data_IF_286398065899
#
_entry.id   IF_286398065899
#
_cell.length_a   1.000
_cell.length_b   1.000
_cell.length_c   1.000
_cell.angle_alpha   90.00
_cell.angle_beta   90.00
_cell.angle_gamma   90.00
#
_symmetry.space_group_name_H-M   'P 1'
#
loop_
_entity.id
_entity.type
_entity.pdbx_description
1 polymer ?
#
# COMPACT_ATOMS: atom_id res chain seq x y z
N UNK A 1 11.43 -2.78 -3.12
CA UNK A 1 10.92 -2.23 -1.13
C UNK A 1 9.73 -2.01 -1.25
N UNK A 2 9.39 -2.30 0.35
CA UNK A 2 8.11 -2.26 0.45
C UNK A 2 7.85 -0.86 1.28
N UNK A 3 6.65 -0.18 0.65
CA UNK A 3 6.04 1.50 1.75
C UNK A 3 4.98 1.21 1.60
N UNK A 4 4.28 2.31 2.81
CA UNK A 4 3.15 2.49 3.18
C UNK A 4 2.81 3.98 3.46
N UNK A 5 2.33 4.27 2.60
CA UNK A 5 1.57 5.80 3.32
C UNK A 5 0.34 6.01 3.96
N UNK A 6 0.13 6.91 4.85
CA UNK A 6 -0.71 7.43 5.57
C UNK A 6 -1.57 6.20 6.06
N UNK A 7 -1.23 4.94 7.02
CA UNK A 7 -2.04 4.29 7.07
C UNK A 7 -1.80 3.86 9.29
N UNK A 8 -2.66 3.81 9.71
CA UNK A 8 -2.15 3.42 11.19
C UNK A 8 -2.22 1.30 11.03
N UNK A 9 -1.07 1.31 11.23
CA UNK A 9 -0.61 -0.24 11.61
C UNK A 9 -0.89 -0.37 13.22
N UNK A 10 -2.02 -1.64 13.19
CA UNK A 10 -2.79 -1.95 14.31
C UNK A 10 -2.21 -3.49 14.11
N UNK A 11 -1.07 -4.20 13.93
CA UNK A 11 -0.78 -5.48 13.48
C UNK A 11 -1.66 -6.30 14.87
N UNK A 12 -1.24 -7.46 14.94
CA UNK A 12 -2.21 -8.70 15.75
C UNK A 12 -1.30 -7.59 17.56
N UNK A 13 -2.70 -8.34 18.21
CA UNK A 13 -2.89 -7.54 19.52
C UNK A 13 -1.64 -7.61 20.38
N UNK A 14 -0.62 -8.49 19.96
CA UNK A 14 0.89 -8.26 20.68
C UNK A 14 1.91 -8.29 19.54
N UNK A 15 1.52 -7.24 18.43
CA UNK A 15 2.80 -6.32 17.91
C UNK A 15 2.77 -5.19 17.64
N UNK A 16 3.84 -4.79 18.05
CA UNK A 16 4.55 -3.13 17.70
C UNK A 16 3.83 -2.48 16.98
N UNK A 17 3.50 -1.19 17.14
CA UNK A 17 2.79 -0.57 16.19
C UNK A 17 3.89 0.16 14.71
N UNK A 18 3.56 -0.10 13.99
CA UNK A 18 4.89 0.21 12.57
C UNK A 18 4.05 1.60 12.32
N UNK A 19 4.90 2.18 12.41
CA UNK A 19 5.37 4.19 12.38
C UNK A 19 4.73 4.42 10.54
N UNK A 20 3.96 5.28 10.28
CA UNK A 20 3.70 5.50 9.08
C UNK A 20 4.24 6.83 8.80
N UNK A 21 5.12 7.30 7.70
CA UNK A 21 5.40 6.55 6.29
C UNK A 21 5.95 5.22 6.72
N UNK A 22 6.12 4.18 6.54
CA UNK A 22 6.93 3.15 6.50
C UNK A 22 7.66 2.42 5.07
N UNK A 23 8.86 2.23 5.28
CA UNK A 23 9.61 1.47 4.32
C UNK A 23 10.55 0.71 4.72
N UNK A 24 10.37 -0.66 4.10
CA UNK A 24 11.28 -1.71 4.66
C UNK A 24 11.78 -2.57 3.01
N UNK A 25 13.10 -2.56 3.03
CA UNK A 25 13.51 -3.95 1.88
C UNK A 25 13.00 -5.24 2.05
N UNK A 26 12.57 -5.64 1.02
CA UNK A 26 12.76 -7.41 1.23
C UNK A 26 13.65 -8.06 0.77
N UNK A 27 14.08 -8.94 1.98
CA UNK A 27 15.00 -9.68 1.99
C UNK A 27 15.23 -10.46 1.10
N UNK A 28 14.43 -10.88 0.15
CA UNK A 28 14.48 -11.21 -1.20
C UNK A 28 13.25 -11.41 -1.89
N UNK A 29 13.30 -11.24 -3.62
CA UNK A 29 12.34 -11.11 -4.60
C UNK A 29 10.83 -11.68 -4.09
N UNK A 30 9.92 -11.06 -4.46
CA UNK A 30 9.14 -11.97 -4.65
C UNK A 30 8.63 -12.84 -5.54
N UNK A 31 8.45 -14.33 -5.03
CA UNK A 31 8.13 -14.96 -6.16
C UNK A 31 6.78 -15.37 -5.77
N UNK A 32 6.13 -16.29 -7.79
CA UNK A 32 4.88 -16.83 -7.90
C UNK A 32 4.15 -17.63 -6.42
N UNK A 33 3.24 -16.94 -5.96
CA UNK A 33 3.00 -17.93 -4.75
C UNK A 33 2.74 -17.01 -3.73
N UNK A 34 3.78 -16.57 -3.07
CA UNK A 34 3.92 -15.76 -2.23
C UNK A 34 2.69 -14.44 -2.01
N UNK A 35 2.66 -13.63 -0.41
CA UNK A 35 1.51 -13.23 -0.39
C UNK A 35 2.13 -12.00 0.86
N UNK A 36 1.87 -10.86 0.49
CA UNK A 36 1.84 -9.57 1.21
C UNK A 36 0.82 -9.23 2.07
N UNK A 37 1.17 -9.23 3.10
CA UNK A 37 -0.14 -9.19 3.80
C UNK A 37 -0.34 -8.07 5.08
N UNK A 38 -1.33 -7.29 4.74
CA UNK A 38 -1.31 -6.37 5.31
C UNK A 38 -2.55 -5.65 6.28
N UNK A 39 -1.99 -5.71 7.91
CA UNK A 39 -3.39 -5.72 8.62
C UNK A 39 -3.32 -4.24 8.93
N UNK A 40 -4.23 -3.42 9.79
CA UNK A 40 -3.97 -2.37 9.96
C UNK A 40 -5.23 -1.76 10.43
N UNK A 41 -5.52 -0.35 10.92
CA UNK A 41 -6.47 0.17 10.68
C UNK A 41 -6.60 1.74 10.17
N UNK A 42 -8.00 1.69 8.85
CA UNK A 42 -7.55 3.29 8.41
C UNK A 42 -8.02 4.40 9.31
N UNK A 43 -7.56 5.42 9.33
CA UNK A 43 -7.61 6.63 10.17
C UNK A 43 -8.95 6.83 9.98
N UNK A 44 -10.02 7.54 11.12
CA UNK A 44 -11.11 8.33 11.05
C UNK A 44 -10.97 9.29 9.91
N UNK A 45 -10.12 10.26 9.72
CA UNK A 45 -9.89 11.28 9.26
C UNK A 45 -8.82 11.05 7.91
N UNK A 46 -8.72 9.68 7.36
CA UNK A 46 -8.14 9.63 6.03
C UNK A 46 -8.59 9.90 4.86
N UNK A 47 -7.86 10.64 4.27
CA UNK A 47 -8.59 11.43 2.82
C UNK A 47 -8.05 10.26 1.82
N UNK A 48 -6.16 9.40 1.80
CA UNK A 48 -6.27 8.55 1.27
C UNK A 48 -4.72 7.58 1.78
N UNK A 49 -4.57 6.76 0.93
CA UNK A 49 -3.67 5.56 1.69
C UNK A 49 -3.44 4.75 0.62
N UNK A 50 -1.72 4.29 1.09
CA UNK A 50 -1.04 4.25 -0.04
C UNK A 50 -0.15 2.75 0.30
N UNK A 51 -0.43 1.46 -0.51
CA UNK A 51 0.50 0.36 -0.19
C UNK A 51 1.35 0.46 -1.46
N UNK A 52 2.57 0.55 -1.47
CA UNK A 52 3.67 0.28 -3.34
C UNK A 52 4.69 -0.97 -2.76
N UNK A 53 4.60 -1.43 -3.78
CA UNK A 53 6.07 -2.09 -4.29
C UNK A 53 6.96 -1.48 -5.58
N UNK A 54 7.63 -1.13 -4.44
CA UNK A 54 8.72 -0.51 -5.22
C UNK A 54 10.41 -1.27 -5.55
N UNK A 55 10.33 -0.97 -6.90
CA UNK A 55 11.81 -0.82 -7.61
C UNK A 55 12.65 0.20 -7.77
N UNK A 56 14.14 -0.79 -7.73
CA UNK A 56 15.05 0.47 -7.48
C UNK A 56 15.42 1.63 -6.35
N UNK A 57 14.40 2.33 -5.76
CA UNK A 57 14.61 3.18 -4.34
C UNK A 57 13.47 2.92 -3.89
N UNK A 58 13.48 3.62 -2.86
CA UNK A 58 12.30 3.91 -1.41
C UNK A 58 11.18 4.72 -1.97
N UNK A 59 11.27 5.52 -3.09
CA UNK A 59 10.27 6.26 -3.78
C UNK A 59 9.62 6.19 -4.94
N UNK A 60 8.84 6.27 -5.14
CA UNK A 60 8.21 6.28 -6.41
C UNK A 60 8.86 6.58 -7.53
N UNK A 61 9.50 8.18 -7.33
CA UNK A 61 9.87 8.76 -8.40
C UNK A 61 11.46 9.00 -7.10
N UNK A 62 12.93 8.66 -7.36
CA UNK A 62 13.62 8.16 -8.75
C UNK A 62 13.55 6.61 -8.66
N UNK A 63 12.47 6.18 -8.10
CA UNK A 63 12.18 4.75 -8.23
C UNK A 63 11.40 3.81 -9.17
N UNK A 64 10.87 3.24 -8.86
CA UNK A 64 9.64 2.58 -9.66
C UNK A 64 8.69 2.05 -8.95
N UNK A 65 7.63 2.12 -9.15
CA UNK A 65 5.99 2.11 -8.69
C UNK A 65 5.70 0.48 -9.70
N UNK A 66 6.08 -0.86 -9.32
CA UNK A 66 5.95 -2.52 -10.18
C UNK A 66 4.29 -2.60 -9.51
N UNK A 67 4.04 -2.02 -8.35
CA UNK A 67 2.42 -2.18 -7.70
C UNK A 67 2.34 -0.78 -7.19
N UNK A 68 1.37 0.25 -7.36
CA UNK A 68 0.97 1.19 -6.46
C UNK A 68 -0.54 1.34 -6.13
N UNK A 69 -0.99 0.83 -5.07
CA UNK A 69 -1.99 0.90 -4.32
C UNK A 69 -2.63 1.86 -3.97
N UNK A 70 -4.09 2.43 -4.40
CA UNK A 70 -4.41 3.82 -3.96
C UNK A 70 -5.48 3.86 -2.94
N UNK A 71 -6.07 3.80 -2.27
CA UNK A 71 -7.51 3.31 -1.17
C UNK A 71 -7.36 5.04 -1.46
N UNK A 72 -8.59 5.80 -1.99
CA UNK A 72 -9.03 6.90 -2.16
C UNK A 72 -10.68 7.15 -1.47
N UNK A 73 -10.39 7.53 -0.38
CA UNK A 73 -11.48 7.22 0.33
C UNK A 73 -12.34 9.06 0.02
N UNK A 74 -12.08 9.69 -0.51
CA UNK A 74 -12.47 11.03 -0.96
C UNK A 74 -13.14 10.51 -2.75
N UNK A 75 -12.79 9.38 -3.36
CA UNK A 75 -13.23 9.11 -4.65
C UNK A 75 -14.23 7.64 -4.17
N UNK A 76 -14.28 7.07 -3.33
CA UNK A 76 -14.82 5.73 -2.96
C UNK A 76 -14.37 4.68 -3.75
N UNK A 77 -13.06 4.74 -4.04
CA UNK A 77 -12.42 3.55 -4.74
C UNK A 77 -11.37 3.11 -4.48
N UNK A 78 -10.78 2.48 -4.88
CA UNK A 78 -9.17 1.60 -4.96
C UNK A 78 -8.61 2.30 -6.09
N UNK A 79 -7.58 2.38 -6.21
CA UNK A 79 -7.11 2.72 -7.99
C UNK A 79 -5.68 2.19 -7.61
N UNK A 80 -5.25 1.08 -8.42
CA UNK A 80 -4.51 0.74 -8.62
C UNK A 80 -3.48 0.94 -9.94
N UNK A 81 -2.16 0.83 -10.15
CA UNK A 81 -1.40 1.61 -11.31
C UNK A 81 0.02 1.13 -10.99
N UNK A 82 1.09 1.15 -12.63
CA UNK A 82 2.41 1.20 -12.42
C UNK A 82 3.07 2.82 -12.50
N UNK A 83 4.31 2.80 -12.04
CA UNK A 83 5.06 3.85 -12.57
C UNK A 83 6.35 3.10 -12.80
N UNK A 84 6.28 3.04 -14.41
CA UNK A 84 7.70 2.80 -14.51
C UNK A 84 8.23 4.02 -15.99
N UNK A 85 9.38 3.86 -16.11
CA UNK A 85 9.79 5.13 -17.00
C UNK A 85 9.75 6.19 -16.55
N UNK A 86 9.64 6.84 -15.84
CA UNK A 86 9.06 8.36 -15.20
C UNK A 86 7.76 8.39 -15.74
N UNK A 87 6.90 7.61 -15.88
CA UNK A 87 5.76 7.61 -16.09
C UNK A 87 4.64 6.96 -15.36
N UNK A 88 3.51 6.88 -15.05
CA UNK A 88 2.23 6.38 -14.86
C UNK A 88 1.66 5.70 -15.98
N UNK A 89 1.12 3.98 -15.84
CA UNK A 89 -0.20 3.71 -17.00
C UNK A 89 -1.15 4.28 -16.22
N UNK A 90 -1.84 3.18 -17.33
CA UNK A 90 -3.04 3.32 -17.06
C UNK A 90 -3.86 2.52 -15.92
N UNK A 91 -4.89 3.27 -15.12
CA UNK A 91 -5.44 3.00 -14.03
C UNK A 91 -6.46 1.89 -13.80
N UNK A 92 -6.44 0.95 -12.96
CA UNK A 92 -7.31 -0.31 -12.82
C UNK A 92 -7.79 0.54 -11.76
N UNK A 93 -9.31 0.36 -11.56
CA UNK A 93 -10.31 0.95 -10.19
C UNK A 93 -11.39 -0.22 -9.96
N UNK A 94 -10.89 -0.41 -8.95
CA UNK A 94 -12.18 -0.92 -8.15
C UNK A 94 -12.74 -0.71 -6.78
N UNK A 95 -14.14 -1.02 -6.52
CA UNK A 95 -14.76 -0.66 -5.61
C UNK A 95 -14.27 -0.35 -3.98
N UNK A 96 -14.17 0.44 -3.23
CA UNK A 96 -13.86 0.54 -2.06
C UNK A 96 -14.38 -0.40 -0.95
N UNK A 97 -13.52 -1.13 -0.52
CA UNK A 97 -14.26 -2.41 0.20
C UNK A 97 -13.98 -1.76 2.22
N UNK A 98 -12.99 -1.03 2.33
CA UNK A 98 -12.62 -0.35 3.43
C UNK A 98 -12.99 1.17 3.80
N UNK A 99 -13.48 0.68 5.26
CA UNK A 99 -14.18 1.97 6.00
C UNK A 99 -12.93 2.98 6.75
N UNK A 100 -13.42 3.52 7.09
CA UNK A 100 -12.52 5.13 7.76
C UNK A 100 -12.76 4.55 9.24
N UNK A 101 -11.79 4.61 9.98
CA UNK A 101 -11.74 4.58 11.55
C UNK A 101 -12.10 3.03 11.75
N UNK A 102 -11.98 1.88 10.46
CA UNK A 102 -12.35 0.37 10.57
C UNK A 102 -10.96 0.14 10.48
N UNK A 103 -11.15 -1.32 11.20
CA UNK A 103 -9.53 -2.24 11.14
C UNK A 103 -9.67 -2.49 9.40
N UNK A 104 -8.86 -2.82 8.98
CA UNK A 104 -9.00 -3.90 7.20
C UNK A 104 -7.70 -4.51 7.12
N UNK A 105 -7.56 -5.36 6.70
CA UNK A 105 -7.00 -6.72 5.93
C UNK A 105 -6.92 -6.67 4.04
N UNK A 106 -5.62 -6.56 3.47
CA UNK A 106 -5.30 -6.13 2.48
C UNK A 106 -3.92 -7.76 2.29
N UNK A 107 -4.23 -7.89 1.10
CA UNK A 107 -3.35 -9.52 0.71
C UNK A 107 -3.42 -9.10 -0.64
N UNK A 108 -1.58 -9.00 -0.80
CA UNK A 108 -1.20 -9.11 -2.56
C UNK A 108 -0.48 -10.27 -2.72
N UNK A 109 -1.13 -10.95 -3.71
CA UNK A 109 -0.75 -12.36 -3.85
C UNK A 109 -0.46 -12.98 -5.20
#
# INVERSE_FOLDING_TARGET
>A
MFTIRSLSFQSHVNDASIPVPYTSKLGQPLIPGQTIDVHGAINSDATRAEVNLLHGASQIDPGEAVLHISLRFDEDNIVMNTYMGGAWGNEERESMPFKKGEAFDLRVR
#
